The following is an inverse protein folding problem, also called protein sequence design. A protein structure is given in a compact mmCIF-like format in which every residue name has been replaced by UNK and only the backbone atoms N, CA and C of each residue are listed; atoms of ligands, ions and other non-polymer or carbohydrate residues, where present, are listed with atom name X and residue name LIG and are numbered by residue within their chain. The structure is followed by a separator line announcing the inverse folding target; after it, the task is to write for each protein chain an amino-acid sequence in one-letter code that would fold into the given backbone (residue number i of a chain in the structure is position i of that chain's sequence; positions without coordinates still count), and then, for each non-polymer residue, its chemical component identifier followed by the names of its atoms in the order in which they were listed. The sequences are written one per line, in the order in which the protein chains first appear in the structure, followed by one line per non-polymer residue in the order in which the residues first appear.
data_IF_461396262990
#
_entry.id   IF_461396262990
#
_cell.length_a   1.000
_cell.length_b   1.000
_cell.length_c   1.000
_cell.angle_alpha   90.00
_cell.angle_beta   90.00
_cell.angle_gamma   90.00
#
_symmetry.space_group_name_H-M   'P 1'
#
loop_
_entity.id
_entity.type
_entity.pdbx_description
1 polymer ?
#
# COMPACT_ATOMS: atom_id res chain seq x y z
N UNK A 1 58.49 40.66 29.76
CA UNK A 1 57.87 41.47 29.35
C UNK A 1 57.91 41.66 27.75
N UNK A 2 56.40 41.15 26.92
CA UNK A 2 56.57 41.39 25.40
C UNK A 2 54.97 40.56 25.52
N UNK A 3 54.15 41.12 25.37
CA UNK A 3 52.46 41.07 25.35
C UNK A 3 52.18 41.53 23.57
N UNK A 4 52.26 40.05 22.97
CA UNK A 4 51.88 40.37 21.43
C UNK A 4 50.11 39.91 21.34
N UNK A 5 49.61 40.93 20.87
CA UNK A 5 48.26 40.60 21.30
C UNK A 5 47.81 40.22 19.62
N UNK A 6 47.32 38.95 19.03
CA UNK A 6 47.02 38.70 17.94
C UNK A 6 45.70 39.22 18.12
N UNK A 7 45.35 40.00 17.06
CA UNK A 7 44.05 40.99 16.45
C UNK A 7 43.59 39.75 15.31
N UNK A 8 42.53 38.84 15.96
CA UNK A 8 41.99 38.21 14.85
C UNK A 8 40.70 39.11 14.25
N UNK A 9 40.42 39.39 12.70
CA UNK A 9 39.51 39.82 12.29
C UNK A 9 38.08 39.55 12.15
N UNK A 10 37.19 39.60 12.71
CA UNK A 10 35.99 39.25 13.21
C UNK A 10 35.27 39.40 11.90
N UNK A 11 34.66 38.16 10.90
CA UNK A 11 34.10 38.06 9.75
C UNK A 11 32.45 38.90 10.07
N UNK A 12 32.15 39.46 9.16
CA UNK A 12 30.79 40.29 9.23
C UNK A 12 29.82 39.22 9.14
N UNK A 13 28.95 38.88 10.32
CA UNK A 13 27.79 38.20 10.29
C UNK A 13 26.83 38.65 9.22
N UNK A 14 25.99 38.43 8.10
CA UNK A 14 25.03 38.21 7.34
C UNK A 14 24.09 38.84 8.03
N UNK A 15 22.78 39.54 7.77
CA UNK A 15 21.82 40.43 8.13
C UNK A 15 21.36 39.06 8.15
N UNK A 16 20.21 39.18 9.70
CA UNK A 16 18.67 38.42 9.93
C UNK A 16 17.97 39.34 8.63
N UNK A 17 17.15 38.51 8.08
CA UNK A 17 15.64 38.62 7.57
C UNK A 17 15.20 38.16 6.15
N UNK A 18 15.26 37.36 5.60
CA UNK A 18 14.48 37.20 4.10
C UNK A 18 13.39 35.95 5.26
N UNK A 19 12.56 36.34 4.85
CA UNK A 19 10.63 35.17 4.70
C UNK A 19 11.32 34.06 3.98
N UNK A 20 10.85 33.06 4.25
CA UNK A 20 10.74 32.33 3.58
C UNK A 20 9.84 32.12 2.30
N UNK A 21 10.49 32.64 1.05
CA UNK A 21 9.96 31.96 -0.48
C UNK A 21 8.47 30.99 -0.03
N UNK A 22 7.42 31.71 -0.66
CA UNK A 22 6.49 30.67 -1.05
C UNK A 22 6.76 29.35 -1.24
N UNK A 23 6.13 28.21 -1.12
CA UNK A 23 6.72 27.02 -1.51
C UNK A 23 6.00 26.58 -2.88
N UNK A 24 7.20 26.46 -3.49
CA UNK A 24 6.40 25.76 -5.16
C UNK A 24 5.12 25.32 -5.03
N UNK A 25 4.17 25.81 -6.35
CA UNK A 25 3.05 25.04 -6.70
C UNK A 25 2.90 23.22 -6.23
N UNK A 26 3.83 22.78 -6.59
CA UNK A 26 3.72 21.41 -6.71
C UNK A 26 3.65 20.78 -4.78
N UNK A 27 4.44 21.68 -3.98
CA UNK A 27 3.95 20.97 -2.75
C UNK A 27 2.79 21.27 -2.31
N UNK A 28 2.03 22.05 -2.97
CA UNK A 28 0.15 22.48 -2.32
C UNK A 28 -0.61 20.78 -2.58
N UNK A 29 -0.43 19.91 -3.47
CA UNK A 29 -0.62 18.86 -3.15
C UNK A 29 -0.92 17.78 -2.10
N UNK A 30 -0.39 18.18 -0.71
CA UNK A 30 -0.62 17.60 0.35
C UNK A 30 -0.96 18.72 1.62
N UNK A 31 -2.00 19.61 1.32
CA UNK A 31 -2.79 20.00 2.65
C UNK A 31 -4.24 18.88 2.71
N UNK A 32 -4.10 17.89 3.10
CA UNK A 32 -4.75 17.02 4.39
C UNK A 32 -5.10 17.99 5.08
N UNK A 33 -5.82 18.22 5.52
CA UNK A 33 -7.06 19.65 6.08
C UNK A 33 -6.31 18.86 7.62
N UNK A 34 -6.28 19.53 8.75
CA UNK A 34 -5.71 19.96 9.86
C UNK A 34 -6.69 18.64 10.64
N UNK A 35 -5.97 18.15 11.85
CA UNK A 35 -6.27 16.89 12.12
C UNK A 35 -8.05 17.07 12.51
N UNK A 36 -8.04 18.07 13.49
CA UNK A 36 -8.81 17.93 14.47
C UNK A 36 -10.59 18.31 14.00
N UNK A 37 -10.71 18.22 12.90
CA UNK A 37 -12.37 18.45 12.81
C UNK A 37 -13.03 17.01 11.64
N UNK A 38 -11.91 16.22 10.92
CA UNK A 38 -12.03 14.61 10.30
C UNK A 38 -11.90 13.60 11.48
N UNK A 39 -10.81 13.88 12.40
CA UNK A 39 -9.85 13.19 13.54
C UNK A 39 -11.10 12.78 14.50
N UNK A 40 -12.06 11.59 14.20
CA UNK A 40 -11.94 10.17 14.82
C UNK A 40 -12.32 9.27 14.06
N UNK A 41 -11.75 9.63 12.63
CA UNK A 41 -11.89 8.46 11.45
C UNK A 41 -11.29 7.36 11.99
N UNK A 42 -11.66 6.13 12.47
CA UNK A 42 -10.84 5.41 12.83
C UNK A 42 -10.13 4.46 11.65
N UNK A 43 -9.08 4.89 11.19
CA UNK A 43 -8.17 4.05 9.83
C UNK A 43 -7.71 3.00 10.09
N UNK A 44 -7.89 2.23 11.28
CA UNK A 44 -7.78 1.16 11.42
C UNK A 44 -8.82 0.29 11.52
N UNK A 45 -9.90 0.42 11.95
CA UNK A 45 -11.01 0.04 11.92
C UNK A 45 -11.78 0.10 10.50
N UNK A 46 -11.69 0.91 9.64
CA UNK A 46 -11.54 1.04 8.10
C UNK A 46 -10.92 0.08 7.37
N UNK A 47 -9.76 -0.20 7.66
CA UNK A 47 -8.74 -0.97 7.30
C UNK A 47 -8.79 -2.35 7.89
N UNK A 48 -9.35 -2.90 9.47
CA UNK A 48 -9.32 -4.02 9.94
C UNK A 48 -11.04 -4.51 9.30
N UNK A 49 -12.00 -3.75 9.31
CA UNK A 49 -13.53 -3.99 7.85
C UNK A 49 -13.32 -4.33 6.86
N UNK A 50 -12.26 -3.46 5.36
CA UNK A 50 -12.34 -3.38 4.94
C UNK A 50 -11.36 -5.07 4.56
N UNK A 51 -10.04 -5.34 5.17
CA UNK A 51 -9.65 -6.34 5.09
C UNK A 51 -10.07 -7.50 5.89
N UNK A 52 -11.23 -7.60 6.05
CA UNK A 52 -11.55 -8.84 6.71
C UNK A 52 -11.65 -10.28 5.95
N UNK A 53 -10.83 -11.08 5.91
CA UNK A 53 -10.45 -12.19 5.56
C UNK A 53 -11.91 -13.37 5.50
N UNK A 54 -13.04 -13.05 5.61
CA UNK A 54 -13.88 -13.63 4.87
C UNK A 54 -14.25 -13.17 3.72
N UNK A 55 -14.15 -11.57 3.75
CA UNK A 55 -14.74 -10.77 2.59
C UNK A 55 -13.51 -10.79 1.25
N UNK A 56 -12.16 -10.62 1.61
CA UNK A 56 -11.29 -10.79 1.03
C UNK A 56 -11.89 -12.64 0.62
N UNK A 57 -11.74 -13.20 1.32
CA UNK A 57 -11.98 -14.61 0.66
C UNK A 57 -13.49 -14.80 -0.17
N UNK A 58 -14.46 -14.47 -0.44
CA UNK A 58 -15.76 -14.31 -0.86
C UNK A 58 -15.65 -13.48 -2.08
N UNK A 59 -14.77 -12.55 -1.91
CA UNK A 59 -14.65 -11.77 -3.10
C UNK A 59 -13.61 -11.40 -3.69
N UNK A 60 -12.07 -11.52 -3.26
CA UNK A 60 -10.99 -11.30 -3.77
C UNK A 60 -10.34 -13.06 -4.10
N UNK A 61 -10.71 -13.76 -3.13
CA UNK A 61 -10.70 -15.27 -3.16
C UNK A 61 -11.42 -15.64 -4.61
N UNK A 62 -12.93 -15.69 -4.30
CA UNK A 62 -13.56 -16.13 -5.56
C UNK A 62 -13.04 -15.74 -6.97
N UNK A 63 -12.99 -14.65 -7.42
CA UNK A 63 -12.66 -14.06 -8.45
C UNK A 63 -11.49 -14.25 -9.13
N UNK A 64 -9.92 -14.73 -7.69
CA UNK A 64 -8.95 -15.47 -8.13
C UNK A 64 -9.01 -16.96 -8.63
N UNK A 65 -10.26 -17.21 -8.12
CA UNK A 65 -10.72 -18.91 -8.25
C UNK A 65 -10.00 -19.66 -7.54
N UNK A 66 -9.35 -19.21 -6.34
CA UNK A 66 -8.29 -20.03 -5.62
C UNK A 66 -8.71 -21.51 -5.17
N UNK A 67 -9.88 -21.93 -5.04
CA UNK A 67 -10.44 -23.17 -5.00
C UNK A 67 -9.91 -24.12 -5.35
N UNK A 68 -10.15 -23.40 -7.28
CA UNK A 68 -8.66 -24.50 -8.08
C UNK A 68 -7.28 -25.21 -7.92
N UNK A 69 -6.70 -24.23 -7.03
CA UNK A 69 -5.43 -24.50 -6.97
C UNK A 69 -5.03 -24.45 -5.76
N UNK A 70 -5.60 -23.81 -4.71
CA UNK A 70 -5.31 -23.85 -3.31
C UNK A 70 -5.14 -25.65 -2.13
N UNK A 71 -5.15 -25.68 -2.09
CA UNK A 71 -4.57 -26.96 -0.88
C UNK A 71 -5.27 -26.77 0.13
N UNK A 72 -6.88 -27.18 0.24
CA UNK A 72 -7.71 -27.58 1.21
C UNK A 72 -8.49 -29.07 1.69
N UNK A 73 -9.25 -28.77 2.35
CA UNK A 73 -9.48 -29.72 2.88
C UNK A 73 -11.22 -29.45 3.82
N UNK A 74 -12.31 -29.61 3.30
CA UNK A 74 -13.58 -28.64 4.00
C UNK A 74 -13.84 -29.80 5.26
N UNK A 75 -14.30 -29.33 6.06
CA UNK A 75 -14.81 -29.40 7.42
C UNK A 75 -16.36 -29.65 7.42
N UNK A 76 -16.03 -31.09 7.06
CA UNK A 76 -17.50 -31.90 7.33
C UNK A 76 -18.61 -32.13 8.42
N UNK A 77 -18.42 -31.56 9.13
CA UNK A 77 -18.94 -31.92 10.51
C UNK A 77 -20.67 -31.64 10.75
N UNK A 78 -21.30 -31.76 9.38
CA UNK A 78 -22.87 -31.47 9.23
C UNK A 78 -23.06 -31.32 7.62
N UNK A 79 -24.53 -31.44 7.69
CA UNK A 79 -24.98 -31.17 6.07
C UNK A 79 -24.76 -29.54 5.65
N UNK A 80 -23.84 -28.92 6.07
CA UNK A 80 -24.04 -27.84 6.21
C UNK A 80 -23.80 -27.21 4.27
N UNK A 81 -23.55 -25.86 3.87
CA UNK A 81 -23.08 -25.27 2.52
C UNK A 81 -21.43 -24.92 2.71
N UNK A 82 -21.08 -25.23 1.55
CA UNK A 82 -19.63 -24.63 1.56
C UNK A 82 -19.30 -23.52 2.51
N UNK A 83 -20.35 -22.60 2.51
CA UNK A 83 -20.37 -21.71 3.87
C UNK A 83 -19.73 -21.87 4.72
N UNK A 84 -20.58 -22.71 5.64
CA UNK A 84 -20.13 -23.74 6.86
C UNK A 84 -18.81 -24.37 7.03
N UNK A 85 -18.33 -25.18 6.05
CA UNK A 85 -16.96 -25.58 5.57
C UNK A 85 -15.75 -24.96 5.93
N UNK A 86 -16.15 -23.34 6.17
CA UNK A 86 -15.12 -22.34 6.24
C UNK A 86 -14.20 -21.71 5.44
N UNK A 87 -15.01 -22.03 4.04
CA UNK A 87 -14.00 -21.89 2.53
C UNK A 87 -13.28 -20.52 2.66
N UNK A 88 -14.38 -19.35 2.91
CA UNK A 88 -13.73 -18.05 2.90
C UNK A 88 -13.04 -17.43 3.71
N UNK A 89 -13.33 -18.30 5.26
CA UNK A 89 -11.40 -17.85 5.69
C UNK A 89 -10.49 -18.40 5.08
N UNK A 90 -10.56 -19.63 4.58
CA UNK A 90 -9.63 -19.85 4.01
C UNK A 90 -9.18 -19.76 2.78
N UNK A 91 -9.70 -18.97 1.75
CA UNK A 91 -9.43 -18.19 0.37
C UNK A 91 -8.66 -17.01 1.12
N UNK A 92 -9.56 -15.87 1.98
CA UNK A 92 -9.25 -14.81 2.66
C UNK A 92 -7.67 -14.94 3.25
N UNK A 93 -7.39 -15.70 3.58
CA UNK A 93 -6.01 -16.36 4.40
C UNK A 93 -5.15 -16.81 3.63
N UNK A 94 -5.75 -17.21 2.37
CA UNK A 94 -4.60 -17.61 0.76
C UNK A 94 -4.10 -15.85 0.09
N UNK A 95 -5.26 -15.13 -0.02
CA UNK A 95 -5.13 -13.94 -0.31
C UNK A 95 -4.36 -13.19 -0.09
N UNK A 96 -4.24 -13.32 1.77
CA UNK A 96 -3.21 -12.55 2.15
C UNK A 96 -1.43 -12.91 1.96
N UNK A 97 -1.69 -14.61 2.14
CA UNK A 97 -0.32 -15.36 2.33
C UNK A 97 0.04 -14.63 0.35
N UNK A 98 -0.54 -15.03 -0.48
CA UNK A 98 -0.65 -14.22 -1.83
C UNK A 98 0.53 -12.78 -2.22
N UNK A 99 -0.53 -11.85 -1.31
CA UNK A 99 0.37 -10.70 -1.25
C UNK A 99 1.82 -10.41 -0.07
N UNK A 100 1.69 -11.48 0.82
CA UNK A 100 2.94 -11.83 1.40
C UNK A 100 4.15 -12.16 0.91
N UNK A 101 3.45 -13.21 0.35
CA UNK A 101 4.72 -13.68 -0.84
C UNK A 101 5.15 -13.17 -1.58
N UNK A 102 4.47 -12.28 -2.24
CA UNK A 102 4.75 -11.00 -2.91
C UNK A 102 5.52 -10.14 -2.83
N UNK A 103 5.47 -9.04 -1.43
CA UNK A 103 6.44 -8.91 -0.70
C UNK A 103 7.49 -9.11 -0.35
N UNK A 104 7.58 -10.64 0.05
CA UNK A 104 8.92 -11.38 0.11
C UNK A 104 10.32 -11.16 -0.84
N UNK A 105 9.06 -11.59 -1.71
CA UNK A 105 10.25 -12.50 -2.97
C UNK A 105 10.20 -11.08 -4.04
N UNK A 106 9.52 -10.00 -4.10
CA UNK A 106 9.46 -8.73 -5.27
C UNK A 106 9.51 -7.37 -4.60
N UNK A 107 9.29 -7.09 -3.39
CA UNK A 107 9.34 -6.20 -2.42
C UNK A 107 8.39 -5.84 -2.34
N UNK A 108 8.05 -4.31 -1.32
CA UNK A 108 7.16 -3.96 -1.06
C UNK A 108 6.52 -2.76 -2.68
N UNK A 109 7.19 -2.47 -3.43
CA UNK A 109 6.90 -1.58 -4.40
C UNK A 109 5.37 -2.66 -5.26
N UNK A 110 6.28 -4.02 -5.32
CA UNK A 110 5.55 -4.95 -6.13
C UNK A 110 4.00 -5.84 -5.44
N UNK A 111 4.08 -5.52 -4.22
CA UNK A 111 3.03 -6.00 -3.17
C UNK A 111 2.08 -4.48 -3.28
N UNK A 112 2.69 -3.26 -3.20
CA UNK A 112 1.88 -2.24 -3.09
C UNK A 112 1.04 -1.94 -4.58
N UNK A 113 1.43 -2.20 -5.72
CA UNK A 113 1.18 -2.40 -6.72
C UNK A 113 -0.12 -3.53 -7.25
N UNK A 114 0.16 -4.69 -6.67
CA UNK A 114 -0.71 -5.59 -6.59
C UNK A 114 -2.38 -5.15 -5.83
N UNK A 115 -1.59 -4.79 -4.27
CA UNK A 115 -3.32 -4.65 -3.84
C UNK A 115 -3.58 -3.05 -4.30
N UNK A 116 -3.18 -2.18 -4.78
CA UNK A 116 -3.77 -1.26 -5.04
C UNK A 116 -4.47 -1.40 -6.57
N UNK A 117 -3.91 -2.53 -7.27
CA UNK A 117 -4.77 -3.34 -8.77
C UNK A 117 -5.49 -3.90 -8.82
N UNK A 118 -4.98 -5.34 -7.95
CA UNK A 118 -6.02 -6.37 -7.56
C UNK A 118 -7.10 -6.00 -6.69
N UNK A 119 -6.42 -5.92 -5.54
CA UNK A 119 -7.41 -6.50 -4.85
C UNK A 119 -7.88 -5.06 -3.77
N UNK A 120 -7.53 -3.65 -3.70
CA UNK A 120 -8.27 -2.23 -3.17
C UNK A 120 -9.72 -2.78 -4.36
N UNK A 121 -9.34 -2.51 -5.08
CA UNK A 121 -10.48 -2.21 -6.49
C UNK A 121 -11.78 -2.73 -5.90
N UNK A 122 -11.65 -4.30 -5.34
CA UNK A 122 -12.78 -5.58 -5.29
C UNK A 122 -13.23 -4.84 -4.10
N UNK A 123 -12.34 -4.66 -2.83
CA UNK A 123 -13.21 -4.60 -1.66
C UNK A 123 -13.49 -2.79 -1.55
N UNK A 124 -13.42 -2.47 -2.74
CA UNK A 124 -14.04 -0.70 -2.59
C UNK A 124 -15.35 -0.79 -1.80
N UNK A 125 -16.40 -1.43 -2.26
CA UNK A 125 -17.64 -0.94 -1.82
C UNK A 125 -17.71 -1.51 -0.43
N UNK A 126 -16.55 -2.31 0.99
CA UNK A 126 -16.79 -2.39 2.19
C UNK A 126 -16.01 -0.99 2.49
N UNK A 127 -15.48 0.00 1.53
CA UNK A 127 -15.16 1.08 2.64
C UNK A 127 -16.37 2.36 2.17
N UNK A 128 -16.29 2.76 3.32
CA UNK A 128 -17.09 4.24 3.60
C UNK A 128 -16.52 4.93 2.14
N UNK A 129 -17.74 5.39 2.04
CA UNK A 129 -18.73 6.08 0.66
C UNK A 129 -17.59 7.18 0.03
N UNK A 130 -16.90 7.89 0.62
CA UNK A 130 -16.21 8.78 0.90
C UNK A 130 -14.84 8.36 -0.33
N UNK A 131 -14.13 7.00 -0.01
CA UNK A 131 -12.92 6.16 0.41
C UNK A 131 -13.31 5.74 -1.13
N UNK A 132 -14.42 4.89 -1.82
CA UNK A 132 -14.67 4.62 -2.53
C UNK A 132 -14.03 5.22 -4.00
N UNK A 133 -14.36 6.20 -4.36
CA UNK A 133 -13.97 6.63 -5.85
C UNK A 133 -12.34 6.80 -5.84
N UNK A 134 -11.74 7.45 -4.47
CA UNK A 134 -10.05 7.64 -4.37
C UNK A 134 -9.65 5.92 -4.06
N UNK A 135 -10.44 5.02 -3.63
CA UNK A 135 -9.58 3.68 -3.98
C UNK A 135 -9.66 3.03 -5.32
N UNK A 136 -10.48 3.32 -6.33
CA UNK A 136 -10.59 3.15 -7.71
C UNK A 136 -10.16 4.07 -8.58
N UNK A 137 -9.43 5.27 -8.47
CA UNK A 137 -8.57 6.39 -8.74
C UNK A 137 -6.94 6.13 -8.42
N UNK A 138 -6.91 5.19 -7.40
CA UNK A 138 -5.09 5.13 -7.37
C UNK A 138 -4.51 3.62 -7.83
N UNK A 139 -5.69 2.84 -8.21
CA UNK A 139 -6.21 1.48 -9.71
C UNK A 139 -5.35 2.29 -10.72
N UNK A 140 -6.08 2.61 -11.21
CA UNK A 140 -6.12 3.45 -12.62
C UNK A 140 -4.91 4.03 -12.36
N UNK A 141 -4.36 5.14 -11.55
CA UNK A 141 -2.86 5.52 -11.97
C UNK A 141 -2.18 4.45 -11.76
N UNK A 142 -2.30 3.34 -11.12
CA UNK A 142 -0.96 2.52 -11.38
C UNK A 142 -1.14 1.05 -12.74
N UNK A 143 -2.10 2.35 -13.25
CA UNK A 143 -2.24 1.05 -15.09
C UNK A 143 -3.49 0.29 -14.70
N UNK A 144 -4.21 0.42 -13.65
CA UNK A 144 -5.46 -0.63 -13.46
C UNK A 144 -5.42 -2.26 -13.17
N UNK A 145 -6.66 -3.10 -13.54
CA UNK A 145 -6.77 -4.17 -13.41
C UNK A 145 -5.49 -5.20 -14.48
N UNK A 146 -5.28 -4.62 -15.26
CA UNK A 146 -4.46 -5.38 -16.16
C UNK A 146 -2.73 -4.93 -16.26
N UNK A 147 -2.82 -3.94 -15.22
CA UNK A 147 -1.13 -3.70 -14.91
C UNK A 147 -0.19 -4.91 -14.56
N UNK A 148 1.56 -4.81 -15.18
CA UNK A 148 1.78 -5.71 -14.63
C UNK A 148 2.60 -5.45 -13.25
N UNK A 149 2.70 -6.19 -12.76
CA UNK A 149 3.28 -5.97 -11.15
C UNK A 149 4.05 -5.68 -11.35
N UNK A 150 5.14 -6.24 -11.31
CA UNK A 150 6.48 -6.15 -11.58
C UNK A 150 7.04 -5.52 -12.52
N UNK A 151 7.65 -4.64 -11.42
CA UNK A 151 8.87 -3.25 -12.95
C UNK A 151 9.71 -3.86 -13.04
N UNK A 152 10.16 -3.77 -14.97
CA UNK A 152 11.13 -3.98 -15.65
C UNK A 152 12.64 -4.77 -14.48
N UNK A 153 12.81 -4.04 -13.70
CA UNK A 153 13.93 -4.28 -12.77
C UNK A 153 13.70 -5.42 -11.57
N UNK A 154 11.99 -5.71 -11.49
CA UNK A 154 11.75 -6.85 -10.56
C UNK A 154 11.91 -8.04 -11.18
N UNK A 155 11.47 -7.91 -12.21
CA UNK A 155 11.35 -9.12 -13.44
C UNK A 155 12.62 -10.21 -13.14
N UNK A 156 12.12 -11.85 -12.91
CA UNK A 156 13.68 -12.60 -12.96
C UNK A 156 14.41 -12.25 -13.88
N UNK A 157 13.82 -12.33 -15.62
CA UNK A 157 14.81 -12.38 -16.64
C UNK A 157 15.61 -11.19 -16.91
N UNK A 158 15.07 -9.87 -16.20
CA UNK A 158 15.73 -8.56 -16.29
C UNK A 158 16.91 -8.38 -15.57
N UNK A 159 17.14 -9.25 -13.75
CA UNK A 159 17.84 -9.38 -13.16
C UNK A 159 19.11 -10.25 -13.62
N UNK A 160 18.76 -11.47 -14.78
CA UNK A 160 19.58 -12.37 -15.26
C UNK A 160 20.67 -11.53 -16.04
N UNK A 161 19.64 -10.47 -16.95
CA UNK A 161 20.58 -9.63 -18.37
C UNK A 161 21.47 -8.96 -17.58
N UNK A 162 21.22 -7.96 -16.13
CA UNK A 162 22.12 -7.05 -15.58
C UNK A 162 22.93 -7.70 -15.33
N UNK A 163 23.06 -9.12 -14.84
CA UNK A 163 24.49 -9.36 -14.34
C UNK A 163 24.99 -10.03 -14.90
N UNK A 164 25.13 -10.14 -16.16
CA UNK A 164 26.56 -10.08 -17.18
C UNK A 164 26.67 -9.49 -18.05
N UNK A 165 26.36 -8.32 -17.59
CA UNK A 165 26.59 -6.96 -18.32
C UNK A 165 27.86 -6.33 -17.64
#
# INVERSE_FOLDING_TARGET
MAFLHAHSPLTPTPPLTQPPSEPSPDTQISRLPPPSSILEQNFAEIASQAMDTRVLGEIVGDAWKLERVMRWVPNRTGEGSSKDAGIYKVRGTTVEAVVGGTFHQFGGVAAHRLFHTRVLPMVAFSLPIEYRNAAVEVGKRLGGLRAPILLNQQSPSARLASATG
#
